data_IF_045872086979
#
_entry.id   IF_045872086979
#
_cell.length_a   1.000
_cell.length_b   1.000
_cell.length_c   1.000
_cell.angle_alpha   90.00
_cell.angle_beta   90.00
_cell.angle_gamma   90.00
#
_symmetry.space_group_name_H-M   'P 1'
#
loop_
_entity.id
_entity.type
_entity.pdbx_description
1 polymer ?
#
# COMPACT_ATOMS: atom_id res chain seq x y z
N UNK A 1 7.61 8.74 35.06
CA UNK A 1 6.27 8.18 36.05
C UNK A 1 6.35 6.83 36.00
N UNK A 2 6.19 6.37 37.84
CA UNK A 2 6.60 4.90 37.86
C UNK A 2 5.52 4.25 37.62
N UNK A 3 5.79 2.81 37.28
CA UNK A 3 4.65 1.92 37.40
C UNK A 3 3.69 1.59 38.73
N UNK A 4 4.39 2.19 40.06
CA UNK A 4 3.68 2.40 41.13
C UNK A 4 2.79 3.83 41.32
N UNK A 5 2.98 4.61 40.46
CA UNK A 5 2.52 5.86 40.30
C UNK A 5 0.85 5.82 39.75
N UNK A 6 0.95 4.97 38.95
CA UNK A 6 -0.34 5.00 38.07
C UNK A 6 -1.53 4.14 38.97
N UNK A 7 -0.89 2.97 39.65
CA UNK A 7 -2.43 1.32 40.19
C UNK A 7 -2.71 2.34 40.98
N UNK A 8 -2.64 3.22 41.77
CA UNK A 8 -3.40 3.81 43.05
C UNK A 8 -4.38 4.54 41.96
N UNK A 9 -4.82 4.41 40.86
CA UNK A 9 -5.81 4.82 40.01
C UNK A 9 -7.07 3.68 39.77
N UNK A 10 -6.18 1.97 40.11
CA UNK A 10 -6.59 1.29 39.25
C UNK A 10 -7.27 -0.40 39.97
N UNK A 11 -7.65 -0.23 41.62
CA UNK A 11 -8.66 -0.99 42.51
C UNK A 11 -9.45 -1.46 41.21
N UNK A 12 -10.28 -0.80 40.42
CA UNK A 12 -11.80 -1.09 40.23
C UNK A 12 -11.73 -0.92 38.77
N UNK A 13 -10.76 -1.62 37.82
CA UNK A 13 -10.99 -1.42 36.33
C UNK A 13 -11.81 -1.91 35.63
N UNK A 14 -12.98 -2.11 35.11
CA UNK A 14 -13.89 -2.87 34.48
C UNK A 14 -13.67 -3.63 33.30
N UNK A 15 -12.70 -3.23 33.08
CA UNK A 15 -11.95 -4.20 31.61
C UNK A 15 -11.29 -5.07 32.29
N UNK A 16 -9.92 -4.85 33.05
CA UNK A 16 -9.40 -6.10 33.87
C UNK A 16 -9.70 -6.65 35.14
N UNK A 17 -10.74 -7.68 34.69
CA UNK A 17 -11.42 -8.65 36.11
C UNK A 17 -10.08 -9.88 36.16
N UNK A 18 -10.99 -10.20 37.38
CA UNK A 18 -10.44 -11.67 37.89
C UNK A 18 -10.66 -13.21 36.94
N UNK A 19 -11.86 -12.43 36.48
CA UNK A 19 -12.38 -13.71 35.46
C UNK A 19 -11.67 -13.80 34.16
N UNK A 20 -11.02 -12.29 33.47
CA UNK A 20 -10.60 -11.86 32.61
C UNK A 20 -8.92 -12.76 32.50
N UNK A 21 -8.23 -12.74 33.45
CA UNK A 21 -7.15 -13.06 34.27
C UNK A 21 -6.98 -14.95 34.28
N UNK A 22 -7.97 -15.27 34.64
CA UNK A 22 -8.36 -16.68 35.01
C UNK A 22 -8.48 -17.05 33.21
N UNK A 23 -9.36 -16.51 32.56
CA UNK A 23 -9.72 -17.28 31.14
C UNK A 23 -8.47 -17.13 30.57
N UNK A 24 -7.40 -15.96 30.52
CA UNK A 24 -6.34 -15.99 29.25
C UNK A 24 -5.17 -17.03 29.69
N UNK A 25 -5.08 -17.09 31.17
CA UNK A 25 -4.06 -18.00 32.16
C UNK A 25 -5.08 -19.20 31.29
N UNK A 26 -5.92 -19.83 31.30
CA UNK A 26 -6.30 -20.94 30.85
C UNK A 26 -6.09 -21.30 29.56
N UNK A 27 -6.40 -20.14 28.64
CA UNK A 27 -6.37 -19.87 26.79
C UNK A 27 -4.27 -20.72 26.90
N UNK A 28 -3.67 -19.67 27.54
CA UNK A 28 -2.19 -19.84 27.59
C UNK A 28 -1.87 -20.88 28.01
N UNK A 29 -2.44 -22.18 29.01
CA UNK A 29 -2.04 -23.02 29.88
C UNK A 29 -1.19 -23.01 30.54
N UNK A 30 -1.68 -22.00 31.65
CA UNK A 30 -1.33 -21.41 32.83
C UNK A 30 -2.02 -21.50 33.83
N UNK A 31 -2.08 -21.61 35.48
CA UNK A 31 -2.91 -21.63 36.50
C UNK A 31 -2.19 -20.64 37.22
N UNK A 32 -3.36 -19.28 37.66
CA UNK A 32 -2.96 -18.58 38.53
C UNK A 32 -3.06 -18.85 40.34
N UNK A 33 -1.93 -19.22 40.85
CA UNK A 33 -2.16 -19.83 42.18
C UNK A 33 -3.16 -18.48 42.67
N UNK A 34 -3.93 -18.96 44.09
CA UNK A 34 -4.50 -17.71 44.64
C UNK A 34 -3.60 -16.70 45.40
N UNK A 35 -2.40 -17.26 45.81
CA UNK A 35 -1.76 -16.61 46.50
C UNK A 35 -1.07 -15.36 45.44
N UNK A 36 -0.74 -15.18 44.49
CA UNK A 36 -0.14 -14.29 43.71
C UNK A 36 -1.07 -13.93 42.41
N UNK A 37 -2.86 -13.61 42.89
CA UNK A 37 -3.77 -13.60 41.95
C UNK A 37 -3.40 -12.03 41.70
N UNK A 38 -3.46 -11.48 43.22
CA UNK A 38 -3.36 -9.85 43.25
C UNK A 38 -2.42 -8.92 42.60
N UNK A 39 -0.78 -9.85 42.68
CA UNK A 39 0.07 -9.36 41.37
C UNK A 39 -0.25 -9.18 40.48
N UNK A 40 -0.50 -10.39 39.55
CA UNK A 40 -1.06 -10.65 38.24
C UNK A 40 -1.88 -9.77 38.27
N UNK A 41 -3.02 -8.98 38.65
CA UNK A 41 -4.14 -8.33 39.05
C UNK A 41 -3.64 -6.92 38.19
N UNK A 42 -2.47 -6.47 39.31
CA UNK A 42 -1.83 -5.13 39.21
C UNK A 42 -1.02 -5.18 38.17
N UNK A 43 -0.59 -5.87 37.75
CA UNK A 43 0.74 -6.31 36.63
C UNK A 43 -0.43 -5.94 35.33
N UNK A 44 -1.23 -6.72 35.40
CA UNK A 44 -1.55 -6.37 34.09
C UNK A 44 -2.85 -5.14 34.22
N UNK A 45 -3.51 -4.66 35.12
CA UNK A 45 -3.81 -3.45 35.10
C UNK A 45 -3.58 -2.37 34.99
N UNK A 46 -2.01 -2.04 35.62
CA UNK A 46 -0.83 -1.13 35.24
C UNK A 46 -0.42 -1.14 33.85
N UNK A 47 -0.01 -2.41 33.00
CA UNK A 47 0.00 -2.47 31.90
C UNK A 47 -1.27 -1.91 30.85
N UNK A 48 -2.56 -2.43 30.87
CA UNK A 48 -3.80 -1.65 30.70
C UNK A 48 -3.58 -0.54 30.46
N UNK A 49 -3.17 0.38 31.70
CA UNK A 49 -3.40 1.72 31.82
C UNK A 49 -2.48 2.58 31.26
N UNK A 50 -1.50 2.33 30.61
CA UNK A 50 -0.19 2.15 29.99
C UNK A 50 -0.45 2.48 28.90
N UNK A 51 -1.01 1.12 28.04
CA UNK A 51 -1.79 0.81 26.63
C UNK A 51 -3.01 1.68 26.80
N UNK A 52 -3.51 2.31 27.32
CA UNK A 52 -4.56 3.65 27.20
C UNK A 52 -4.25 5.02 27.35
N UNK A 53 -3.10 4.85 27.90
CA UNK A 53 -2.42 6.22 27.75
C UNK A 53 -1.86 6.29 26.40
N UNK A 54 -1.22 5.69 25.67
CA UNK A 54 -0.26 5.50 24.37
C UNK A 54 -1.56 5.34 23.45
N UNK A 55 -2.68 4.95 23.70
CA UNK A 55 -4.13 5.19 22.62
C UNK A 55 -4.37 6.29 22.55
N UNK A 56 -4.17 6.92 23.34
CA UNK A 56 -5.04 8.76 23.58
C UNK A 56 -3.81 9.40 23.09
N UNK A 57 -2.60 8.84 22.58
CA UNK A 57 -1.91 10.01 22.10
C UNK A 57 -2.18 10.31 20.87
N UNK A 58 -1.85 11.45 19.92
CA UNK A 58 -2.17 11.46 18.57
C UNK A 58 -1.02 10.70 17.83
N UNK A 59 -1.71 10.47 16.70
CA UNK A 59 -0.96 9.43 15.72
C UNK A 59 0.37 10.37 15.80
N UNK A 60 1.56 10.00 15.42
CA UNK A 60 2.76 10.36 15.36
C UNK A 60 3.08 9.89 13.87
N UNK A 61 2.99 10.90 12.71
CA UNK A 61 3.32 10.67 11.35
C UNK A 61 5.00 11.45 11.31
N UNK A 62 5.71 10.32 10.81
CA UNK A 62 7.33 10.90 10.76
C UNK A 62 7.37 12.40 9.68
N UNK A 63 8.47 13.44 10.02
CA UNK A 63 8.07 14.11 8.94
C UNK A 63 8.58 13.75 7.56
N UNK A 64 9.16 13.13 7.66
CA UNK A 64 9.82 12.28 6.18
C UNK A 64 8.68 11.68 5.07
N UNK A 65 7.61 11.29 5.89
CA UNK A 65 6.37 10.15 5.19
C UNK A 65 5.32 11.81 5.18
N UNK A 66 5.46 13.12 5.52
CA UNK A 66 4.82 14.60 4.86
C UNK A 66 4.63 14.84 3.40
N UNK A 67 3.40 14.25 3.59
CA UNK A 67 2.81 14.57 2.38
C UNK A 67 3.20 15.60 1.19
N UNK A 68 3.88 15.16 0.08
CA UNK A 68 4.62 16.70 -1.23
C UNK A 68 3.66 17.25 -1.32
N UNK A 69 3.61 18.71 -1.56
CA UNK A 69 2.86 19.59 -1.60
C UNK A 69 2.89 19.17 -3.75
N UNK A 70 1.48 19.42 -4.28
CA UNK A 70 1.01 19.52 -5.29
C UNK A 70 0.65 20.72 -6.05
N UNK A 71 0.62 20.80 -7.12
CA UNK A 71 -0.23 21.37 -7.99
C UNK A 71 -1.38 21.90 -8.44
N UNK A 72 -2.53 22.89 -7.96
CA UNK A 72 -3.83 22.72 -7.71
C UNK A 72 -3.74 22.20 -6.09
N UNK A 73 -2.96 22.57 -5.36
CA UNK A 73 -3.27 22.76 -4.07
C UNK A 73 -3.99 21.36 -3.49
N UNK A 74 -4.72 21.08 -2.56
CA UNK A 74 -5.46 19.94 -2.04
C UNK A 74 -5.75 18.44 -3.32
N UNK A 75 -5.30 17.32 -2.96
CA UNK A 75 -4.92 16.32 -3.40
C UNK A 75 -6.79 15.94 -3.99
N UNK A 76 -7.27 15.84 -5.15
CA UNK A 76 -8.51 15.31 -5.72
C UNK A 76 -8.01 14.05 -6.14
N UNK A 77 -9.06 12.76 -6.12
CA UNK A 77 -9.48 11.64 -7.05
C UNK A 77 -10.43 11.83 -7.95
N UNK A 78 -10.50 10.72 -8.27
CA UNK A 78 -11.71 10.10 -9.04
C UNK A 78 -11.94 8.79 -9.39
N UNK A 79 -12.80 7.89 -8.82
CA UNK A 79 -13.38 6.42 -9.42
C UNK A 79 -13.36 6.51 -10.99
N UNK A 80 -12.79 5.79 -11.56
CA UNK A 80 -12.83 5.59 -12.99
C UNK A 80 -14.39 5.23 -13.30
N UNK A 81 -14.72 6.24 -14.42
CA UNK A 81 -15.93 5.66 -14.98
C UNK A 81 -15.69 4.15 -15.86
N UNK A 82 -16.71 3.57 -15.70
CA UNK A 82 -16.88 2.15 -16.70
C UNK A 82 -16.50 1.98 -18.22
N UNK A 83 -17.03 3.15 -18.99
CA UNK A 83 -16.39 3.49 -20.47
C UNK A 83 -14.67 4.25 -20.42
N UNK A 84 -13.91 4.55 -19.39
CA UNK A 84 -13.04 5.02 -18.68
C UNK A 84 -11.96 3.94 -18.29
N UNK A 85 -12.24 2.78 -18.26
CA UNK A 85 -11.91 1.48 -17.75
C UNK A 85 -11.73 0.21 -18.05
N UNK A 86 -12.37 0.18 -19.23
CA UNK A 86 -12.54 -1.24 -20.06
C UNK A 86 -11.58 -2.49 -19.57
N UNK A 87 -10.67 -2.54 -18.88
CA UNK A 87 -9.34 -3.02 -18.43
C UNK A 87 -9.60 -3.60 -16.93
N UNK A 88 -10.81 -2.85 -16.43
CA UNK A 88 -10.50 -2.64 -14.59
C UNK A 88 -8.87 -2.54 -13.93
N UNK A 89 -8.74 -2.13 -14.67
CA UNK A 89 -6.95 -1.43 -14.12
C UNK A 89 -6.90 -0.41 -13.10
N UNK A 90 -7.83 0.87 -13.18
CA UNK A 90 -7.03 1.66 -12.53
C UNK A 90 -8.34 1.20 -10.98
N UNK A 91 -7.88 1.86 -9.97
CA UNK A 91 -8.61 1.80 -9.06
C UNK A 91 -9.10 3.40 -8.71
N UNK A 92 -8.06 4.45 -8.60
CA UNK A 92 -8.15 5.94 -8.51
C UNK A 92 -7.88 6.30 -9.76
N UNK A 93 -8.33 7.68 -10.37
CA UNK A 93 -7.37 8.73 -11.08
C UNK A 93 -7.16 9.66 -10.39
N UNK A 94 -5.96 10.43 -10.47
CA UNK A 94 -5.21 11.53 -9.76
C UNK A 94 -4.79 12.51 -11.14
N UNK A 95 -3.82 13.50 -10.53
CA UNK A 95 -3.08 14.27 -11.57
C UNK A 95 -1.86 14.76 -10.86
N UNK A 96 -1.17 14.25 -9.83
CA UNK A 96 -0.64 14.81 -9.06
C UNK A 96 0.91 15.07 -9.65
N UNK A 97 1.71 15.95 -9.82
CA UNK A 97 2.94 16.78 -9.86
C UNK A 97 3.18 17.55 -8.48
N UNK A 98 4.65 17.33 -8.58
CA UNK A 98 4.85 18.32 -7.51
C UNK A 98 4.94 20.20 -7.46
N UNK A 99 4.96 20.70 -6.65
CA UNK A 99 5.17 22.22 -6.77
C UNK A 99 6.79 22.45 -6.67
N UNK A 100 7.44 21.51 -6.09
CA UNK A 100 9.06 21.74 -6.40
C UNK A 100 9.72 20.68 -6.83
N UNK A 101 10.41 20.53 -7.14
CA UNK A 101 11.14 19.03 -7.66
C UNK A 101 12.72 19.68 -6.92
N UNK A 102 13.19 18.02 -6.88
CA UNK A 102 14.61 17.80 -5.97
C UNK A 102 15.43 17.91 -7.63
N UNK A 103 14.60 17.14 -8.50
CA UNK A 103 15.72 16.19 -9.63
C UNK A 103 14.09 16.92 -10.76
N UNK A 104 14.84 16.23 -12.29
CA UNK A 104 14.21 16.42 -13.81
C UNK A 104 14.08 14.90 -14.16
N UNK A 105 14.48 13.86 -13.83
CA UNK A 105 14.55 12.34 -13.92
C UNK A 105 13.57 11.93 -14.64
N UNK A 106 12.83 12.15 -13.94
CA UNK A 106 11.32 11.72 -14.43
C UNK A 106 10.09 12.44 -14.71
N UNK A 107 10.48 13.62 -15.30
CA UNK A 107 9.59 15.13 -16.16
C UNK A 107 9.14 14.29 -17.20
N UNK A 108 7.94 14.89 -17.21
CA UNK A 108 6.70 14.03 -18.03
C UNK A 108 6.59 12.82 -18.35
N UNK A 109 7.23 12.14 -17.47
CA UNK A 109 6.98 10.42 -16.87
C UNK A 109 5.21 10.19 -16.37
N UNK A 110 4.44 9.67 -16.68
CA UNK A 110 3.12 9.29 -16.43
C UNK A 110 3.51 8.21 -15.52
N UNK A 111 3.15 7.94 -14.35
CA UNK A 111 3.28 6.69 -13.52
C UNK A 111 1.74 6.36 -12.44
N UNK A 112 1.34 5.43 -12.70
CA UNK A 112 0.87 4.31 -12.08
C UNK A 112 1.30 3.85 -11.16
N UNK A 113 0.34 3.81 -9.38
CA UNK A 113 0.78 2.76 -8.58
C UNK A 113 -0.13 2.22 -8.20
N UNK A 114 0.37 1.05 -7.65
CA UNK A 114 -0.37 0.19 -7.21
C UNK A 114 -1.28 0.19 -5.33
N UNK A 115 -2.40 0.03 -5.72
CA UNK A 115 -2.77 0.30 -4.45
C UNK A 115 -2.83 0.12 -3.11
N UNK A 116 -1.47 -0.69 -3.36
CA UNK A 116 -1.29 -1.01 -1.58
C UNK A 116 -0.22 0.05 -1.29
N UNK A 117 0.05 0.97 -2.72
CA UNK A 117 1.42 2.19 -1.74
C UNK A 117 0.45 3.02 -1.33
N UNK A 118 0.54 3.67 -0.11
CA UNK A 118 0.21 4.60 0.30
C UNK A 118 0.26 6.01 -0.56
N UNK A 119 -0.56 7.01 -0.79
CA UNK A 119 -1.01 8.09 -1.68
C UNK A 119 -1.80 9.55 -0.73
N UNK A 120 -0.83 9.96 -0.41
CA UNK A 120 -1.79 10.97 0.89
C UNK A 120 -2.67 11.70 0.53
N UNK A 121 -3.75 11.37 0.95
CA UNK A 121 -5.23 11.96 1.28
C UNK A 121 -6.19 11.36 -0.01
N UNK A 122 -5.63 9.73 -0.58
CA UNK A 122 -5.94 9.00 -1.56
C UNK A 122 -6.73 7.56 -0.96
N UNK A 123 -7.87 7.47 -0.70
CA UNK A 123 -8.37 6.09 -0.50
C UNK A 123 -7.62 4.96 -0.39
N UNK A 124 -7.22 4.20 0.39
CA UNK A 124 -6.61 2.57 0.26
C UNK A 124 -7.15 1.61 0.36
N UNK A 125 -7.72 0.13 -0.53
CA UNK A 125 -8.73 -0.36 -1.07
C UNK A 125 -8.12 -1.92 -0.92
N UNK A 126 -6.49 -2.11 -0.75
CA UNK A 126 -5.64 -3.43 -0.99
C UNK A 126 -6.66 -4.47 -1.66
N UNK A 127 -7.52 -4.25 -2.86
CA UNK A 127 -8.12 -5.06 -3.64
C UNK A 127 -9.34 -5.88 -2.48
N UNK A 128 -9.41 -5.20 -1.74
CA UNK A 128 -10.44 -5.76 -0.59
C UNK A 128 -11.59 -4.90 -0.15
N UNK A 129 -12.45 -5.58 0.69
CA UNK A 129 -13.89 -4.89 1.31
C UNK A 129 -13.27 -4.32 2.49
N UNK A 130 -14.14 -2.73 2.45
CA UNK A 130 -13.79 -1.61 3.10
C UNK A 130 -13.93 -2.13 4.71
N UNK A 131 -15.21 -3.32 5.51
CA UNK A 131 -15.14 -3.92 6.73
C UNK A 131 -13.66 -4.64 6.94
N UNK A 132 -12.99 -5.11 6.05
CA UNK A 132 -12.03 -5.65 6.43
C UNK A 132 -10.46 -4.62 6.63
N UNK A 133 -10.56 -3.51 6.60
CA UNK A 133 -9.44 -2.67 6.77
C UNK A 133 -10.50 -1.05 7.50
N UNK A 134 -11.25 -1.11 7.58
CA UNK A 134 -12.00 -0.03 8.25
C UNK A 134 -13.15 -0.70 9.30
N UNK A 135 -13.28 0.34 10.34
CA UNK A 135 -14.81 0.10 11.07
C UNK A 135 -15.26 1.11 10.64
N UNK A 136 -15.78 1.74 9.49
CA UNK A 136 -16.45 2.66 8.79
C UNK A 136 -16.79 1.87 7.64
N UNK A 137 -17.82 1.84 6.90
CA UNK A 137 -18.28 1.85 5.37
C UNK A 137 -17.53 2.22 4.18
N UNK A 138 -16.70 3.12 4.65
CA UNK A 138 -15.83 3.48 3.39
C UNK A 138 -14.05 3.63 3.82
N UNK A 139 -13.55 3.03 2.70
CA UNK A 139 -11.37 2.85 2.64
C UNK A 139 -11.26 3.69 3.58
N UNK A 140 -10.51 3.55 3.96
CA UNK A 140 -9.13 4.57 4.76
C UNK A 140 -8.91 5.42 3.58
N UNK A 141 -8.51 7.04 4.36
CA UNK A 141 -7.31 7.71 3.76
C UNK A 141 -6.01 8.07 4.37
N UNK A 142 -5.10 7.82 3.18
CA UNK A 142 -3.96 7.29 3.76
C UNK A 142 -3.12 9.01 4.60
N UNK A 143 -2.79 8.87 5.38
CA UNK A 143 -2.07 10.74 5.78
C UNK A 143 -0.73 10.75 5.37
N UNK A 144 -0.13 10.18 5.01
CA UNK A 144 1.26 10.23 4.30
C UNK A 144 1.36 9.35 2.81
N UNK A 145 2.60 10.05 2.17
CA UNK A 145 2.92 9.76 1.20
C UNK A 145 4.02 8.47 1.86
N UNK A 146 3.88 7.23 0.68
CA UNK A 146 4.90 6.34 0.51
C UNK A 146 6.36 6.90 0.29
N UNK A 147 7.74 6.57 0.71
CA UNK A 147 9.15 7.23 0.44
C UNK A 147 8.91 7.13 -1.45
N UNK A 148 8.54 6.05 -1.77
CA UNK A 148 8.09 5.66 -3.16
C UNK A 148 7.55 7.13 -3.84
N UNK A 149 6.32 7.15 -3.38
CA UNK A 149 5.52 8.47 -3.87
C UNK A 149 6.42 9.74 -4.05
N UNK A 150 7.15 9.94 -2.55
CA UNK A 150 7.57 10.70 -2.44
C UNK A 150 8.88 11.47 -3.61
N UNK A 151 9.97 10.15 -3.37
CA UNK A 151 10.99 10.08 -4.29
C UNK A 151 10.53 10.42 -5.84
N UNK A 152 9.29 9.76 -6.24
CA UNK A 152 8.56 10.24 -7.73
C UNK A 152 8.42 11.42 -7.95
N UNK A 153 7.34 11.93 -7.17
CA UNK A 153 7.44 13.45 -7.03
C UNK A 153 8.22 14.20 -7.10
N UNK A 154 9.37 14.21 -6.62
CA UNK A 154 10.56 15.05 -6.04
C UNK A 154 11.49 14.62 -7.62
N UNK A 155 11.21 13.46 -7.84
CA UNK A 155 11.93 13.74 -9.07
C UNK A 155 11.33 13.49 -10.84
N UNK A 156 10.45 14.25 -10.22
CA UNK A 156 9.75 15.38 -11.32
C UNK A 156 7.96 14.38 -12.15
N UNK A 157 8.28 13.50 -11.94
CA UNK A 157 7.05 12.34 -12.45
C UNK A 157 5.67 12.98 -11.84
N UNK A 158 4.73 12.61 -13.14
CA UNK A 158 3.45 12.94 -13.13
C UNK A 158 2.53 11.50 -12.96
N UNK A 159 2.29 11.50 -11.33
CA UNK A 159 1.20 10.26 -11.18
C UNK A 159 0.01 10.19 -11.37
N UNK A 160 -0.86 9.45 -11.94
CA UNK A 160 -1.87 9.24 -13.18
C UNK A 160 -2.95 8.55 -11.94
N UNK A 161 -2.42 8.04 -10.77
CA UNK A 161 -3.47 6.98 -9.98
C UNK A 161 -3.24 5.85 -9.55
N UNK A 162 -3.99 5.12 -8.69
CA UNK A 162 -3.77 4.14 -8.18
C UNK A 162 -4.14 2.94 -9.13
N UNK A 163 -4.02 1.64 -9.30
CA UNK A 163 -3.84 1.04 -9.78
C UNK A 163 -4.34 -0.54 -9.16
N UNK A 164 -5.41 -1.06 -9.71
CA UNK A 164 -6.14 -2.28 -8.77
C UNK A 164 -5.03 -3.01 -8.37
N UNK A 165 -4.97 -4.07 -7.15
CA UNK A 165 -4.39 -5.61 -6.99
C UNK A 165 -5.31 -5.91 -6.53
N UNK A 166 -4.83 -7.49 -6.51
CA UNK A 166 -5.27 -8.62 -6.12
C UNK A 166 -5.55 -8.63 -4.37
N UNK A 167 -6.65 -9.27 -4.04
CA UNK A 167 -6.98 -9.23 -2.50
C UNK A 167 -6.38 -9.25 -1.54
N UNK A 168 -5.62 -8.36 -0.99
CA UNK A 168 -4.26 -8.05 0.13
C UNK A 168 -2.94 -8.69 -0.59
N UNK A 169 -2.70 -9.13 -1.89
CA UNK A 169 -1.89 -8.96 -2.68
C UNK A 169 -1.96 -10.79 -2.47
N UNK A 170 -2.82 -11.39 -2.21
CA UNK A 170 -2.69 -13.13 -1.73
C UNK A 170 -3.35 -13.91 -3.53
N UNK A 171 -3.07 -13.25 -4.68
CA UNK A 171 -3.08 -14.12 -5.81
C UNK A 171 -1.75 -13.75 -7.30
N UNK A 172 -1.68 -14.77 -7.65
CA UNK A 172 -0.74 -14.93 -8.70
C UNK A 172 -1.40 -14.28 -10.10
N UNK A 173 -2.33 -14.22 -10.10
CA UNK A 173 -3.49 -14.24 -11.00
C UNK A 173 -4.38 -12.96 -10.94
N UNK A 174 -4.85 -12.32 -12.17
CA UNK A 174 -6.23 -11.69 -11.74
C UNK A 174 -7.49 -11.65 -11.71
N UNK A 175 -7.72 -11.99 -11.01
CA UNK A 175 -9.29 -12.04 -10.37
C UNK A 175 -9.46 -12.17 -9.20
N UNK A 176 -8.83 -11.51 -7.86
CA UNK A 176 -9.28 -11.71 -6.44
C UNK A 176 -9.71 -10.56 -6.16
N UNK A 177 -9.28 -9.33 -7.09
CA UNK A 177 -9.83 -8.21 -6.23
C UNK A 177 -11.51 -7.82 -6.16
N UNK A 178 -11.66 -7.26 -5.12
CA UNK A 178 -12.99 -6.97 -5.33
C UNK A 178 -13.74 -6.05 -6.13
N UNK A 179 -13.08 -5.40 -7.22
CA UNK A 179 -13.35 -4.45 -8.09
C UNK A 179 -13.56 -4.82 -9.31
N UNK A 180 -12.98 -6.60 -9.51
CA UNK A 180 -13.52 -7.34 -10.56
C UNK A 180 -12.12 -7.89 -10.95
N UNK A 181 -11.31 -9.18 -11.96
CA UNK A 181 -11.09 -9.27 -12.62
C UNK A 181 -10.21 -8.56 -13.70
N UNK A 182 -8.81 -8.31 -13.35
CA UNK A 182 -8.26 -7.24 -14.40
C UNK A 182 -7.37 -7.79 -15.69
N UNK A 183 -8.37 -7.22 -17.07
CA UNK A 183 -7.67 -8.38 -18.20
C UNK A 183 -7.01 -7.76 -19.09
N UNK A 184 -6.16 -8.47 -19.71
CA UNK A 184 -5.09 -8.54 -20.21
C UNK A 184 -5.22 -7.94 -21.92
N UNK A 185 -4.26 -6.23 -21.76
CA UNK A 185 -4.40 -6.09 -22.79
C UNK A 185 -4.10 -6.09 -24.11
N UNK A 186 -3.20 -7.70 -24.11
CA UNK A 186 -3.15 -7.93 -25.72
C UNK A 186 -4.36 -8.74 -26.02
N UNK A 187 -5.24 -9.13 -25.06
CA UNK A 187 -6.06 -10.04 -25.24
C UNK A 187 -7.43 -9.91 -24.32
N UNK A 188 -8.02 -9.38 -24.39
CA UNK A 188 -9.23 -8.89 -23.04
C UNK A 188 -9.92 -10.54 -22.93
N UNK A 189 -10.42 -10.37 -21.72
CA UNK A 189 -11.18 -11.74 -21.06
C UNK A 189 -9.84 -12.68 -20.39
N UNK A 190 -8.52 -12.15 -20.98
CA UNK A 190 -7.89 -13.55 -20.36
C UNK A 190 -6.52 -12.91 -19.37
N UNK A 191 -6.05 -13.59 -18.42
CA UNK A 191 -5.53 -12.88 -17.11
C UNK A 191 -4.25 -11.74 -17.48
N UNK A 192 -4.05 -11.00 -16.33
CA UNK A 192 -2.91 -9.95 -16.98
C UNK A 192 -1.64 -10.54 -16.06
N UNK A 193 -2.01 -11.21 -14.61
CA UNK A 193 -0.99 -12.05 -14.08
C UNK A 193 -1.32 -11.25 -12.70
N UNK A 194 -0.63 -11.16 -11.37
CA UNK A 194 -0.75 -10.65 -10.23
C UNK A 194 0.19 -10.88 -9.04
N UNK A 195 0.42 -9.96 -7.86
CA UNK A 195 -1.10 -9.29 -7.34
C UNK A 195 -0.91 -7.67 -8.10
N UNK A 196 0.43 -7.45 -8.50
CA UNK A 196 0.18 -5.65 -9.61
C UNK A 196 -0.26 -5.93 -10.83
N UNK A 197 -1.56 -6.35 -10.74
CA UNK A 197 -2.41 -6.92 -12.20
C UNK A 197 -2.85 -5.89 -13.19
N UNK A 198 -3.49 -4.63 -12.09
CA UNK A 198 -3.64 -3.34 -13.21
C UNK A 198 -2.25 -2.89 -13.22
N UNK A 199 -1.22 -2.22 -12.32
CA UNK A 199 0.01 -1.89 -12.67
C UNK A 199 0.58 -2.38 -13.74
N UNK A 200 0.82 -3.39 -14.11
CA UNK A 200 0.97 -4.37 -15.55
C UNK A 200 0.41 -4.10 -16.82
N UNK A 201 -0.49 -4.28 -16.20
CA UNK A 201 -1.87 -3.71 -17.31
C UNK A 201 -2.29 -2.49 -18.08
N UNK A 202 -1.69 -1.77 -17.34
CA UNK A 202 -1.75 -0.19 -18.00
C UNK A 202 -0.80 0.26 -18.59
N UNK A 203 0.38 -0.25 -17.94
CA UNK A 203 2.19 -0.40 -19.06
C UNK A 203 1.74 -0.93 -20.09
N UNK A 204 1.29 -2.08 -19.89
CA UNK A 204 1.39 -2.88 -21.52
C UNK A 204 -0.21 -2.42 -22.49
N UNK A 205 -0.90 -1.73 -21.89
CA UNK A 205 -1.96 -1.17 -22.76
C UNK A 205 -1.28 -0.02 -23.75
N UNK A 206 0.03 0.51 -23.33
CA UNK A 206 0.93 1.51 -24.31
C UNK A 206 1.04 0.68 -25.06
N UNK A 207 2.03 -0.51 -24.47
CA UNK A 207 2.81 -1.45 -25.51
C UNK A 207 1.74 -1.82 -26.74
N UNK A 208 0.58 -2.40 -26.22
CA UNK A 208 -0.55 -2.89 -27.33
C UNK A 208 -1.00 -1.24 -28.30
N UNK A 209 -1.50 -0.57 -27.63
CA UNK A 209 -1.85 0.47 -28.50
C UNK A 209 -0.50 0.98 -29.70
N UNK A 210 0.63 0.75 -29.19
CA UNK A 210 2.01 1.10 -29.86
C UNK A 210 2.28 0.04 -30.86
N UNK A 211 1.68 -1.29 -30.60
CA UNK A 211 1.57 -2.54 -31.75
C UNK A 211 0.54 -2.46 -32.45
N UNK A 212 -0.33 -1.38 -32.64
CA UNK A 212 -1.57 -1.48 -33.54
C UNK A 212 -2.49 -2.10 -33.28
N UNK A 213 -2.63 -2.60 -32.14
CA UNK A 213 -3.80 -3.41 -31.80
C UNK A 213 -4.87 -2.04 -31.49
N UNK A 214 -5.98 -2.66 -32.18
CA UNK A 214 -7.17 -2.61 -32.43
C UNK A 214 -8.08 -2.58 -30.73
N UNK A 215 -9.15 -1.56 -30.99
CA UNK A 215 -10.47 -2.19 -30.38
C UNK A 215 -9.56 -1.23 -28.61
N UNK A 216 -8.86 -0.48 -28.35
CA UNK A 216 -8.62 -0.29 -27.42
C UNK A 216 -8.83 1.23 -26.71
N UNK A 217 -10.28 1.70 -27.42
CA UNK A 217 -10.46 2.77 -26.89
C UNK A 217 -10.92 3.17 -25.67
N UNK A 218 -12.11 2.19 -25.74
CA UNK A 218 -12.86 1.96 -24.34
C UNK A 218 -12.14 1.50 -23.43
N UNK A 219 -10.45 1.23 -23.30
CA UNK A 219 -10.12 0.54 -22.28
C UNK A 219 -9.54 1.75 -21.39
N UNK A 220 -9.84 2.98 -21.70
CA UNK A 220 -9.21 4.03 -20.87
C UNK A 220 -7.57 4.76 -21.04
N UNK A 221 -7.25 5.27 -20.13
CA UNK A 221 -5.78 5.98 -20.28
C UNK A 221 -4.64 4.71 -20.01
N UNK A 222 -3.66 5.25 -20.79
CA UNK A 222 -2.32 4.07 -19.86
C UNK A 222 -1.41 4.97 -19.52
N UNK A 223 -0.05 4.83 -18.78
CA UNK A 223 1.18 5.25 -18.48
C UNK A 223 2.38 4.65 -18.99
N UNK A 224 3.36 5.42 -18.82
CA UNK A 224 4.52 4.93 -18.89
C UNK A 224 5.04 3.81 -18.36
N UNK A 225 5.14 4.23 -17.02
CA UNK A 225 5.74 3.28 -15.79
C UNK A 225 4.23 3.15 -14.59
N UNK A 226 5.07 2.12 -14.01
CA UNK A 226 4.07 1.92 -12.73
C UNK A 226 5.09 1.06 -11.74
N UNK A 227 4.31 1.26 -10.30
CA UNK A 227 5.14 0.96 -9.45
C UNK A 227 4.69 -0.41 -8.79
N UNK A 228 5.08 -1.51 -8.87
CA UNK A 228 4.46 -2.79 -8.43
C UNK A 228 4.94 -3.16 -6.76
N UNK A 229 4.12 -4.24 -6.52
CA UNK A 229 4.79 -4.63 -5.28
C UNK A 229 5.25 -6.41 -5.22
N UNK A 230 6.07 -7.24 -4.88
CA UNK A 230 6.42 -8.20 -4.95
C UNK A 230 6.86 -9.14 -3.97
N UNK A 231 5.59 -9.95 -3.48
CA UNK A 231 6.23 -10.44 -2.38
C UNK A 231 6.81 -12.14 -3.06
N UNK A 232 6.31 -13.07 -3.97
CA UNK A 232 6.41 -14.22 -4.53
C UNK A 232 6.41 -13.97 -5.97
N UNK A 233 6.76 -13.07 -6.93
CA UNK A 233 6.50 -13.01 -7.84
C UNK A 233 5.44 -11.53 -8.15
N UNK A 234 4.72 -10.66 -7.51
CA UNK A 234 3.91 -10.16 -7.86
C UNK A 234 4.09 -8.57 -8.56
N UNK A 235 5.55 -8.52 -9.04
CA UNK A 235 6.12 -7.80 -9.92
C UNK A 235 6.35 -8.34 -11.11
N UNK A 236 7.01 -9.66 -11.53
CA UNK A 236 7.38 -10.38 -12.33
C UNK A 236 6.55 -11.10 -13.03
N UNK A 237 5.65 -11.58 -12.40
CA UNK A 237 4.65 -12.65 -12.81
C UNK A 237 3.70 -11.40 -13.70
N UNK A 238 3.09 -10.66 -13.69
CA UNK A 238 2.47 -9.81 -14.27
C UNK A 238 3.02 -9.21 -15.82
N UNK A 239 4.18 -8.93 -15.57
CA UNK A 239 5.08 -8.50 -16.45
C UNK A 239 5.31 -9.19 -17.39
N UNK A 240 5.10 -10.59 -16.57
CA UNK A 240 5.56 -11.45 -18.15
C UNK A 240 4.69 -12.10 -18.52
N UNK A 241 3.11 -11.62 -18.21
CA UNK A 241 1.94 -12.15 -18.74
C UNK A 241 1.80 -10.52 -19.72
N UNK A 242 1.50 -9.61 -19.53
CA UNK A 242 1.27 -8.87 -20.03
C UNK A 242 2.60 -8.12 -21.26
N UNK A 243 3.83 -9.01 -21.11
CA UNK A 243 4.80 -9.02 -22.25
C UNK A 243 5.61 -7.23 -21.92
N UNK A 244 5.77 -7.12 -20.85
CA UNK A 244 6.33 -6.03 -20.07
C UNK A 244 7.79 -6.10 -19.22
N UNK A 245 8.69 -5.60 -19.09
CA UNK A 245 9.74 -5.59 -18.15
C UNK A 245 9.04 -5.08 -16.67
N UNK A 246 9.65 -6.15 -15.66
CA UNK A 246 9.24 -5.40 -14.66
C UNK A 246 10.42 -6.08 -13.38
N UNK A 247 10.63 -5.76 -12.78
CA UNK A 247 12.36 -5.33 -12.01
C UNK A 247 11.77 -5.65 -10.41
N UNK A 248 11.97 -6.74 -9.87
CA UNK A 248 12.16 -7.22 -8.63
C UNK A 248 13.45 -7.01 -8.30
N UNK A 249 13.72 -5.91 -7.25
CA UNK A 249 14.83 -5.07 -7.00
C UNK A 249 15.66 -6.09 -5.65
N UNK A 250 16.68 -6.03 -5.46
CA UNK A 250 17.46 -6.53 -4.16
C UNK A 250 16.75 -6.51 -2.90
N UNK A 251 16.05 -7.49 -2.22
CA UNK A 251 15.74 -6.91 -1.24
C UNK A 251 16.21 -6.12 0.21
N UNK A 252 15.83 -5.02 0.32
CA UNK A 252 15.96 -3.82 0.77
C UNK A 252 16.31 -2.70 0.34
N UNK A 253 16.56 -3.08 -1.25
CA UNK A 253 17.47 -1.69 -2.13
C UNK A 253 16.29 -0.82 -2.69
N UNK A 254 15.14 -0.83 -2.28
CA UNK A 254 13.93 -0.12 -2.21
C UNK A 254 13.09 -0.13 -1.02
N UNK A 255 12.93 1.21 -0.39
CA UNK A 255 12.26 0.88 1.15
C UNK A 255 10.98 0.75 0.84
N UNK A 256 10.37 -0.11 1.44
CA UNK A 256 8.97 -0.52 1.55
C UNK A 256 8.04 0.06 2.50
N UNK A 257 8.49 1.38 3.19
CA UNK A 257 7.95 1.80 4.44
C UNK A 257 6.46 3.33 3.39
N UNK A 258 5.22 2.82 3.98
CA UNK A 258 4.27 3.28 3.12
C UNK A 258 4.06 2.43 2.52
N UNK A 259 3.70 1.18 2.08
CA UNK A 259 3.34 0.16 1.14
C UNK A 259 2.53 -0.75 2.32
N UNK A 260 1.11 -1.34 2.23
CA UNK A 260 0.82 -2.67 2.90
C UNK A 260 1.83 -3.46 2.78
N UNK A 261 2.10 -4.09 3.34
CA UNK A 261 3.02 -5.69 3.29
C UNK A 261 2.10 -6.54 3.82
N UNK A 262 2.61 -7.79 3.43
CA UNK A 262 2.08 -9.11 3.72
C UNK A 262 3.20 -9.54 4.70
N UNK A 263 4.34 -9.36 4.67
CA UNK A 263 5.38 -10.53 4.98
C UNK A 263 6.77 -9.66 5.08
N UNK A 264 7.41 -8.67 6.04
CA UNK A 264 8.34 -8.13 5.97
C UNK A 264 9.48 -8.44 5.45
N UNK A 265 9.44 -10.01 5.57
CA UNK A 265 11.29 -10.61 5.23
C UNK A 265 10.82 -11.01 3.44
N UNK A 266 10.11 -10.78 3.10
CA UNK A 266 10.07 -11.32 1.75
C UNK A 266 8.64 -9.95 0.43
N UNK A 267 9.03 -8.87 1.33
CA UNK A 267 7.87 -7.54 0.79
C UNK A 267 8.97 -6.82 0.17
N UNK A 268 9.04 -6.63 -1.15
CA UNK A 268 9.88 -5.99 -2.36
C UNK A 268 8.46 -5.07 -3.07
N UNK A 269 9.43 -3.84 -3.11
CA UNK A 269 8.60 -2.66 -4.59
C UNK A 269 9.11 -2.76 -5.46
N UNK A 270 9.13 -2.44 -6.63
CA UNK A 270 9.78 -1.91 -8.27
C UNK A 270 8.92 -1.57 -9.64
N UNK A 271 9.77 -0.96 -10.24
CA UNK A 271 8.76 -0.60 -11.43
C UNK A 271 8.51 -1.55 -12.31
N UNK A 272 7.63 -1.36 -13.29
CA UNK A 272 6.94 -2.01 -14.43
C UNK A 272 6.97 -0.40 -15.24
N UNK A 273 7.95 -1.10 -16.62
CA UNK A 273 7.48 -0.48 -17.87
C UNK A 273 7.92 -1.07 -19.02
N UNK A 274 7.91 -0.36 -20.36
CA UNK A 274 7.84 -0.97 -21.46
C UNK A 274 9.37 -1.78 -22.10
N UNK A 275 10.33 -0.79 -21.76
CA UNK A 275 11.74 -1.03 -22.01
C UNK A 275 12.50 -0.79 -20.73
N UNK A 276 13.80 -1.25 -20.69
CA UNK A 276 14.98 -1.25 -19.86
C UNK A 276 15.81 -0.20 -19.15
N UNK A 277 15.91 0.80 -20.27
CA UNK A 277 15.94 2.26 -19.68
C UNK A 277 15.24 2.41 -19.03
N UNK A 278 13.85 2.39 -18.93
CA UNK A 278 13.15 2.87 -18.02
C UNK A 278 12.48 2.46 -16.19
N UNK A 279 13.25 1.39 -16.72
CA UNK A 279 13.37 0.32 -15.36
C UNK A 279 14.31 0.65 -14.65
N UNK A 280 15.95 1.16 -15.48
CA UNK A 280 16.89 1.67 -14.54
C UNK A 280 17.32 3.17 -14.41
N UNK A 281 16.12 4.41 -14.67
CA UNK A 281 15.64 5.42 -14.78
C UNK A 281 14.87 5.64 -13.32
N UNK A 282 13.76 4.61 -13.27
CA UNK A 282 12.98 4.15 -12.03
C UNK A 282 13.86 3.73 -10.88
N UNK A 283 14.64 2.88 -11.02
CA UNK A 283 15.34 2.65 -9.87
C UNK A 283 16.32 3.52 -9.80
N UNK A 284 16.91 4.26 -10.54
CA UNK A 284 17.71 5.15 -9.77
C UNK A 284 17.16 6.35 -9.01
N UNK A 285 15.56 6.66 -9.39
CA UNK A 285 14.91 7.16 -8.52
C UNK A 285 14.57 6.83 -6.84
N UNK A 286 14.14 5.48 -7.09
CA UNK A 286 13.47 4.73 -6.11
C UNK A 286 14.06 4.31 -5.02
N UNK A 287 15.53 3.82 -5.53
CA UNK A 287 16.47 2.66 -4.26
C UNK A 287 17.11 4.01 -3.42
N UNK A 288 17.48 3.31 -2.18
CA UNK A 288 18.18 3.82 -1.20
C UNK A 288 17.71 4.18 -0.23
N UNK A 289 18.23 4.12 1.27
CA UNK A 289 17.87 3.63 2.42
C UNK A 289 16.88 5.23 2.89
N UNK A 290 16.30 4.87 3.52
CA UNK A 290 14.77 6.19 4.18
C UNK A 290 15.05 6.44 5.85
N UNK A 291 15.82 5.61 6.03
CA UNK A 291 16.10 5.86 7.82
C UNK A 291 14.66 5.18 8.74
N UNK A 292 13.41 4.86 7.51
CA UNK A 292 12.33 4.09 8.39
C UNK A 292 12.21 2.58 8.38
N UNK A 293 12.87 2.73 7.12
CA UNK A 293 12.76 0.59 6.64
C UNK A 293 14.43 0.24 6.92
N UNK A 294 13.79 -0.62 7.88
CA UNK A 294 15.45 -1.32 8.81
C UNK A 294 15.58 -2.58 8.80
#
# INVERSE_FOLDING_TARGET
MSLASLSEAIEQDPVVTRELLHEVARRSGFTVAPRHEAAYLLGLRSSYAIAKQVDLLPDYVDPRLSIVPTLGGSRKYSKPEPDRNGLSAWCHFLNLQAVKTETRLLENRSIALKDTIAVGYIPQTLGTLPHFISSKTEYPHSQIDATVVRRLLLAGATLKGTSICENFSLSPMSYTSIFGPVHNPWQRGFNSGGSSSGSAALVALRAARKAGIKGLDDLGPDVELAIGGDQAGSIRVPAAYCGIYGLKPTFGLIPYTGIAGLLPMIDHVGPLATNIEDIALSLTVLAGYDGLDS
#
